data_IF_375349515275
#
_entry.id   IF_375349515275
#
_cell.length_a   1.000
_cell.length_b   1.000
_cell.length_c   1.000
_cell.angle_alpha   90.00
_cell.angle_beta   90.00
_cell.angle_gamma   90.00
#
_symmetry.space_group_name_H-M   'P 1'
#
loop_
_entity.id
_entity.type
_entity.pdbx_description
1 polymer ?
#
# COMPACT_ATOMS: atom_id res chain seq x y z
N UNK A 1 11.43 -25.14 31.97
CA UNK A 1 10.70 -24.33 32.20
C UNK A 1 11.58 -23.57 30.91
N UNK A 2 12.94 -23.37 31.09
CA UNK A 2 13.79 -22.64 30.18
C UNK A 2 13.84 -22.57 28.41
N UNK A 3 13.45 -24.13 28.41
CA UNK A 3 13.32 -24.43 27.01
C UNK A 3 12.10 -23.82 26.28
N UNK A 4 10.80 -23.31 26.97
CA UNK A 4 10.09 -23.45 26.72
C UNK A 4 9.47 -21.43 26.09
N UNK A 5 9.92 -20.92 27.34
CA UNK A 5 10.49 -19.69 27.04
C UNK A 5 11.60 -19.34 26.18
N UNK A 6 12.13 -20.03 25.40
CA UNK A 6 13.30 -20.10 24.04
C UNK A 6 12.45 -20.40 23.15
N UNK A 7 11.08 -21.17 22.80
CA UNK A 7 10.80 -21.55 21.92
C UNK A 7 9.52 -19.82 21.59
N UNK A 8 8.93 -19.66 22.94
CA UNK A 8 7.70 -18.40 22.86
C UNK A 8 8.58 -17.58 22.62
N UNK A 9 10.06 -16.88 22.55
CA UNK A 9 10.90 -15.92 22.15
C UNK A 9 10.96 -16.13 20.65
N UNK A 10 11.54 -17.12 20.35
CA UNK A 10 11.64 -17.49 18.73
C UNK A 10 10.35 -17.51 17.96
N UNK A 11 9.25 -17.99 18.55
CA UNK A 11 8.09 -17.14 17.69
C UNK A 11 7.57 -16.22 17.81
N UNK A 12 8.16 -15.23 18.55
CA UNK A 12 7.63 -13.61 18.72
C UNK A 12 8.51 -13.17 17.90
N UNK A 13 9.59 -13.66 17.99
CA UNK A 13 10.68 -12.40 17.07
C UNK A 13 10.10 -12.94 15.68
N UNK A 14 9.90 -14.42 15.66
CA UNK A 14 9.07 -14.38 13.97
C UNK A 14 8.08 -13.66 13.05
N UNK A 15 7.26 -13.93 14.37
CA UNK A 15 5.53 -13.00 14.32
C UNK A 15 5.92 -11.65 13.64
N UNK A 16 6.98 -10.94 14.89
CA UNK A 16 7.71 -9.01 14.55
C UNK A 16 8.26 -9.11 13.13
N UNK A 17 8.98 -10.34 13.01
CA UNK A 17 9.54 -10.12 11.50
C UNK A 17 8.51 -10.24 10.30
N UNK A 18 7.83 -11.14 10.43
CA UNK A 18 6.41 -11.28 9.36
C UNK A 18 5.51 -9.80 9.69
N UNK A 19 5.35 -9.46 10.43
CA UNK A 19 4.41 -8.14 10.97
C UNK A 19 4.99 -6.97 10.25
N UNK A 20 6.34 -7.05 10.24
CA UNK A 20 6.92 -5.89 9.77
C UNK A 20 7.44 -5.97 8.12
N UNK A 21 7.24 -6.61 7.85
CA UNK A 21 7.33 -7.54 6.19
C UNK A 21 6.25 -7.30 5.45
N UNK A 22 5.08 -6.98 6.22
CA UNK A 22 3.62 -6.73 5.77
C UNK A 22 3.65 -4.86 5.23
N UNK A 23 3.95 -5.13 4.24
CA UNK A 23 4.03 -3.47 3.72
C UNK A 23 2.33 -3.09 3.42
N UNK A 24 2.42 -2.22 4.43
CA UNK A 24 0.47 -1.44 4.75
C UNK A 24 0.47 -1.52 3.17
N UNK A 25 -1.17 -1.69 2.60
CA UNK A 25 -1.71 -1.96 1.82
C UNK A 25 -2.57 -0.19 1.70
N UNK A 26 -1.69 0.96 2.61
CA UNK A 26 -2.22 1.77 2.68
C UNK A 26 -2.26 2.79 1.10
N UNK A 27 -2.81 3.29 0.80
CA UNK A 27 -3.33 4.14 -0.25
C UNK A 27 -2.98 5.72 -0.02
N UNK A 28 -1.53 6.16 -0.39
CA UNK A 28 -1.47 7.79 0.46
C UNK A 28 -1.88 8.29 -0.74
N UNK A 29 -2.50 9.43 0.01
CA UNK A 29 -3.66 10.50 -1.05
C UNK A 29 -2.74 11.17 -1.61
N UNK A 30 -2.30 11.63 -2.97
CA UNK A 30 -1.61 12.21 -3.52
C UNK A 30 -2.61 13.55 -4.07
N UNK A 31 -2.51 14.58 -3.65
CA UNK A 31 -2.94 15.73 -3.71
C UNK A 31 -2.81 16.66 -5.32
N UNK A 32 -4.03 16.65 -5.85
CA UNK A 32 -4.00 16.81 -7.20
C UNK A 32 -4.57 18.64 -7.33
N UNK A 33 -4.04 18.77 -8.38
CA UNK A 33 -4.87 20.45 -8.89
C UNK A 33 -6.24 20.05 -9.33
N UNK A 34 -7.05 19.56 -9.13
CA UNK A 34 -8.40 18.90 -9.91
C UNK A 34 -8.92 18.57 -8.55
N UNK A 35 -10.14 19.36 -8.80
CA UNK A 35 -11.17 18.66 -7.48
C UNK A 35 -12.06 17.60 -7.62
N UNK A 36 -12.04 17.25 -9.13
CA UNK A 36 -12.62 16.20 -9.89
C UNK A 36 -11.81 15.07 -9.40
N UNK A 37 -10.56 15.10 -9.68
CA UNK A 37 -9.64 13.89 -9.70
C UNK A 37 -9.19 13.57 -8.44
N UNK A 38 -9.52 12.55 -7.61
CA UNK A 38 -8.54 12.29 -6.38
C UNK A 38 -7.67 11.06 -6.59
N UNK A 39 -6.15 11.10 -6.35
CA UNK A 39 -5.26 10.16 -6.91
C UNK A 39 -4.66 9.63 -5.88
N UNK A 40 -4.48 8.12 -5.57
CA UNK A 40 -3.80 7.50 -4.41
C UNK A 40 -2.62 6.66 -5.04
N UNK A 41 -1.34 6.89 -4.12
CA UNK A 41 -0.33 5.83 -4.78
C UNK A 41 -0.16 5.01 -3.50
N UNK A 42 0.48 3.82 -3.91
CA UNK A 42 0.64 2.75 -2.49
C UNK A 42 2.10 2.29 -3.24
N UNK A 43 3.04 1.35 -2.79
CA UNK A 43 3.68 0.56 -2.96
C UNK A 43 3.75 -0.84 -2.95
N UNK A 44 2.83 -1.88 -3.73
CA UNK A 44 3.11 -3.18 -4.01
C UNK A 44 4.29 -3.64 -4.15
N UNK A 45 5.12 -4.09 -3.03
CA UNK A 45 6.51 -4.92 -3.62
C UNK A 45 7.23 -3.78 -3.90
N UNK A 46 7.82 -4.08 -5.27
CA UNK A 46 8.82 -3.20 -6.04
C UNK A 46 8.09 -2.42 -6.98
N UNK A 47 6.27 -2.33 -7.30
CA UNK A 47 6.11 -1.68 -8.33
C UNK A 47 5.04 -0.56 -7.59
N UNK A 48 4.91 0.64 -8.12
CA UNK A 48 4.14 1.95 -7.49
C UNK A 48 2.93 1.81 -8.30
N UNK A 49 1.82 2.05 -7.46
CA UNK A 49 0.52 1.54 -8.21
C UNK A 49 -0.04 3.09 -7.72
N UNK A 50 -0.75 3.26 -8.86
CA UNK A 50 -1.25 4.63 -9.06
C UNK A 50 -3.09 4.40 -8.96
N UNK A 51 -3.83 4.80 -8.20
CA UNK A 51 -4.94 4.90 -8.30
C UNK A 51 -5.87 6.13 -8.39
N UNK A 52 -6.35 6.52 -9.52
CA UNK A 52 -7.01 7.97 -10.20
C UNK A 52 -8.58 7.03 -10.39
N UNK A 53 -9.23 8.03 -9.23
CA UNK A 53 -10.69 8.25 -9.06
C UNK A 53 -11.06 9.98 -9.83
N UNK A 54 -11.66 9.31 -10.87
CA UNK A 54 -12.56 11.01 -11.69
C UNK A 54 -13.52 10.89 -11.76
N UNK A 55 -14.42 11.77 -11.15
CA UNK A 55 -15.55 11.96 -10.87
C UNK A 55 -16.29 12.73 -12.21
N UNK A 56 -17.05 12.39 -12.78
CA UNK A 56 -17.66 13.29 -14.38
C UNK A 56 -19.00 13.67 -13.45
N UNK A 57 -19.32 14.78 -14.11
CA UNK A 57 -20.62 15.66 -13.61
C UNK A 57 -21.86 14.83 -13.70
N UNK A 58 -22.29 14.13 -14.79
CA UNK A 58 -22.74 13.08 -14.65
C UNK A 58 -23.07 11.96 -13.41
N UNK A 59 -22.29 12.25 -12.35
CA UNK A 59 -22.48 10.93 -11.21
C UNK A 59 -21.71 10.32 -11.32
N UNK A 60 -21.08 9.90 -12.55
CA UNK A 60 -20.25 8.19 -12.93
C UNK A 60 -18.94 8.61 -12.37
N UNK A 61 -18.54 7.54 -11.29
CA UNK A 61 -17.55 7.72 -11.12
C UNK A 61 -16.45 6.71 -11.66
N UNK A 62 -15.26 7.08 -12.64
CA UNK A 62 -14.16 6.14 -13.03
C UNK A 62 -13.25 6.07 -12.15
N UNK A 63 -12.72 4.55 -11.63
CA UNK A 63 -11.78 4.01 -11.32
C UNK A 63 -10.61 3.72 -12.25
N UNK A 64 -9.61 4.55 -12.07
CA UNK A 64 -8.15 3.62 -13.25
C UNK A 64 -6.94 3.28 -11.68
N UNK A 65 -6.79 2.11 -12.13
CA UNK A 65 -5.85 1.47 -11.46
C UNK A 65 -4.45 0.97 -12.40
N UNK A 66 -3.47 1.98 -12.47
CA UNK A 66 -2.57 2.02 -12.94
C UNK A 66 -1.25 1.34 -12.36
N UNK A 67 -0.47 0.56 -12.80
CA UNK A 67 1.21 0.07 -12.35
C UNK A 67 2.42 0.99 -12.75
N UNK A 68 2.47 1.39 -12.02
CA UNK A 68 3.84 2.42 -12.40
C UNK A 68 4.73 1.34 -12.06
N UNK A 69 5.53 1.29 -13.70
CA UNK A 69 6.92 0.45 -13.51
C UNK A 69 7.99 1.97 -12.96
N UNK A 70 8.47 1.95 -11.96
CA UNK A 70 9.14 2.48 -11.18
C UNK A 70 10.39 2.61 -12.42
N UNK A 71 10.54 3.55 -13.57
CA UNK A 71 11.40 3.62 -14.50
C UNK A 71 12.74 4.21 -13.39
N UNK A 72 14.07 3.98 -14.20
CA UNK A 72 15.22 4.42 -13.75
C UNK A 72 15.37 5.49 -13.39
N UNK A 73 16.33 5.96 -12.78
CA UNK A 73 16.76 7.24 -11.94
C UNK A 73 17.50 8.21 -12.93
#
# INVERSE_FOLDING_TARGET
MKCLLSVLAGMLILAFFLFWKVQPPVWIHVETNSRQVQQSVRMAGTTLQVKQIIKRDAGEETVVISNGISGPK
#
